data_IF_946558421199
#
_entry.id   IF_946558421199
#
_cell.length_a   1.000
_cell.length_b   1.000
_cell.length_c   1.000
_cell.angle_alpha   90.00
_cell.angle_beta   90.00
_cell.angle_gamma   90.00
#
_symmetry.space_group_name_H-M   'P 1'
#
loop_
_entity.id
_entity.type
_entity.pdbx_description
1 polymer ?
#
# COMPACT_ATOMS: atom_id res chain seq x y z
N UNK A 1 21.21 6.64 4.13
CA UNK A 1 20.14 6.20 5.35
C UNK A 1 20.69 6.03 6.41
N UNK A 2 20.01 6.67 7.45
CA UNK A 2 20.62 6.57 8.62
C UNK A 2 19.86 5.51 9.25
N UNK A 3 20.67 4.48 10.61
CA UNK A 3 19.89 3.16 10.77
C UNK A 3 18.35 3.65 11.27
N UNK A 4 17.86 4.75 11.56
CA UNK A 4 17.01 5.10 12.07
C UNK A 4 15.70 5.14 11.00
N UNK A 5 16.52 6.07 10.04
CA UNK A 5 15.23 6.01 8.75
C UNK A 5 14.44 4.83 8.05
N UNK A 6 15.98 3.73 8.06
CA UNK A 6 15.85 2.26 7.61
C UNK A 6 14.75 1.58 8.20
N UNK A 7 14.68 1.59 9.69
CA UNK A 7 14.19 1.09 10.87
C UNK A 7 12.48 1.91 10.52
N UNK A 8 12.99 2.57 10.31
CA UNK A 8 10.95 3.57 10.29
C UNK A 8 10.63 2.99 9.10
N UNK A 9 11.29 3.22 8.08
CA UNK A 9 10.63 2.25 6.14
C UNK A 9 10.20 1.47 6.14
N UNK A 10 10.80 0.20 7.13
CA UNK A 10 10.54 -1.30 6.86
C UNK A 10 9.23 -1.52 7.73
N UNK A 11 9.34 -0.88 9.24
CA UNK A 11 8.06 -0.95 9.77
C UNK A 11 7.17 -0.39 9.24
N UNK A 12 7.26 1.23 8.46
CA UNK A 12 5.80 1.65 8.22
C UNK A 12 5.76 0.46 6.55
N UNK A 13 6.49 0.14 5.97
CA UNK A 13 5.85 -1.07 4.92
C UNK A 13 5.72 -2.45 5.03
N UNK A 14 6.07 -2.81 6.18
CA UNK A 14 5.68 -3.93 7.46
C UNK A 14 3.98 -3.28 7.81
N UNK A 15 3.74 -2.53 8.27
CA UNK A 15 2.38 -2.09 8.63
C UNK A 15 1.16 -2.11 7.64
N UNK A 16 2.14 -1.46 6.22
CA UNK A 16 1.30 -1.27 5.10
C UNK A 16 0.84 -2.63 4.38
N UNK A 17 1.58 -3.45 4.47
CA UNK A 17 1.56 -4.52 3.77
C UNK A 17 0.54 -5.44 4.80
N UNK A 18 0.44 -5.78 5.77
CA UNK A 18 -0.52 -6.18 6.64
C UNK A 18 -2.02 -5.89 6.90
N UNK A 19 -1.71 -4.25 6.71
CA UNK A 19 -3.32 -3.52 6.52
C UNK A 19 -3.74 -4.05 5.65
N UNK A 20 -3.24 -3.74 4.54
CA UNK A 20 -3.40 -3.75 3.09
C UNK A 20 -3.95 -5.08 3.25
N UNK A 21 -2.96 -6.03 3.05
CA UNK A 21 -3.79 -8.18 2.92
C UNK A 21 -5.00 -7.92 3.83
N UNK A 22 -4.72 -7.94 5.30
CA UNK A 22 -6.03 -7.85 6.32
C UNK A 22 -7.53 -7.07 6.07
N UNK A 23 -7.42 -5.80 5.43
CA UNK A 23 -8.28 -4.88 4.99
C UNK A 23 -9.18 -5.32 3.79
N UNK A 24 -8.03 -5.83 3.06
CA UNK A 24 -8.35 -6.61 1.52
C UNK A 24 -9.16 -7.77 1.59
N UNK A 25 -8.86 -8.82 2.43
CA UNK A 25 -9.31 -10.00 2.79
C UNK A 25 -10.68 -9.79 3.40
N UNK A 26 -10.67 -8.65 4.65
CA UNK A 26 -12.09 -8.40 4.76
C UNK A 26 -12.97 -7.53 3.97
N UNK A 27 -12.52 -6.50 2.83
CA UNK A 27 -13.38 -6.06 1.81
C UNK A 27 -14.01 -7.52 1.30
N UNK A 28 -13.10 -8.62 0.53
CA UNK A 28 -13.86 -9.26 -0.25
C UNK A 28 -14.55 -10.54 0.71
N UNK A 29 -14.93 -11.19 2.25
CA UNK A 29 -15.91 -11.03 2.23
C UNK A 29 -17.12 -10.61 2.85
N UNK A 30 -16.76 -8.83 2.76
CA UNK A 30 -18.37 -8.58 3.12
C UNK A 30 -18.89 -8.45 1.32
N UNK A 31 -18.34 -9.04 0.35
CA UNK A 31 -18.46 -9.11 -0.96
C UNK A 31 -17.53 -8.11 -1.99
N UNK A 32 -17.37 -6.65 -1.64
CA UNK A 32 -16.32 -5.90 -2.37
C UNK A 32 -15.32 -6.16 -2.79
N UNK A 33 -14.60 -5.44 -3.96
CA UNK A 33 -13.43 -5.61 -4.73
C UNK A 33 -12.35 -5.29 -3.45
N UNK A 34 -11.78 -6.83 -3.11
CA UNK A 34 -10.06 -5.81 -2.31
C UNK A 34 -9.47 -4.58 -2.06
N UNK A 35 -9.27 -4.34 -3.32
CA UNK A 35 -8.47 -2.97 -3.87
C UNK A 35 -8.81 -1.77 -2.71
N UNK A 36 -10.53 -1.80 -2.45
CA UNK A 36 -11.04 -1.06 -1.88
C UNK A 36 -10.88 -0.94 -0.06
N UNK A 37 -10.61 -2.20 -0.10
CA UNK A 37 -9.88 -2.14 1.51
C UNK A 37 -8.46 -1.92 1.48
N UNK A 38 -7.77 -2.28 0.73
CA UNK A 38 -6.15 -1.51 0.59
C UNK A 38 -6.34 -0.40 0.74
N UNK A 39 -7.24 0.63 0.03
CA UNK A 39 -7.10 1.58 0.03
C UNK A 39 -7.44 2.32 1.18
N UNK A 40 -8.90 1.73 1.59
CA UNK A 40 -9.27 2.12 3.00
C UNK A 40 -8.19 2.08 3.94
N UNK A 41 -7.45 0.89 4.46
CA UNK A 41 -6.54 1.06 5.32
C UNK A 41 -5.54 1.72 5.20
N UNK A 42 -5.31 2.34 3.96
CA UNK A 42 -4.20 3.20 3.17
C UNK A 42 -4.54 4.82 3.63
N UNK A 43 -5.79 5.05 3.56
CA UNK A 43 -5.89 6.51 4.08
C UNK A 43 -5.91 6.25 5.87
N UNK A 44 -6.57 5.36 6.34
CA UNK A 44 -6.49 5.39 7.96
C UNK A 44 -5.27 5.15 8.50
N UNK A 45 -4.47 4.65 8.16
CA UNK A 45 -3.31 4.31 8.18
C UNK A 45 -2.17 5.61 8.09
N UNK A 46 -2.18 5.82 6.84
CA UNK A 46 -1.86 7.31 6.27
C UNK A 46 -1.91 8.64 7.25
N UNK A 47 -0.86 9.67 6.44
CA UNK A 47 -1.21 10.94 7.39
C UNK A 47 -2.26 11.46 7.55
N UNK A 48 -3.71 11.10 6.41
CA UNK A 48 -4.84 11.54 6.26
C UNK A 48 -5.68 11.49 7.25
N UNK A 49 -5.59 10.69 7.71
CA UNK A 49 -6.48 9.76 9.83
C UNK A 49 -5.44 10.01 10.77
N UNK A 50 -4.71 8.61 10.76
CA UNK A 50 -3.96 8.20 12.15
C UNK A 50 -2.39 8.49 11.77
N UNK A 51 -2.02 8.73 11.28
CA UNK A 51 -0.65 9.52 10.76
C UNK A 51 0.49 8.12 11.54
N UNK A 52 0.34 6.80 11.01
CA UNK A 52 0.90 5.73 11.39
C UNK A 52 2.10 5.67 10.55
N UNK A 53 1.55 5.51 9.27
CA UNK A 53 2.85 4.96 8.01
C UNK A 53 3.12 6.70 7.40
N UNK A 54 4.40 7.44 7.85
CA UNK A 54 4.96 8.24 7.63
C UNK A 54 5.33 7.95 5.41
N UNK A 55 4.56 9.22 4.78
CA UNK A 55 5.20 9.46 3.50
C UNK A 55 6.53 9.40 3.52
N UNK A 56 7.43 8.68 4.03
CA UNK A 56 9.39 8.28 3.78
C UNK A 56 9.34 8.75 2.16
N UNK A 57 10.52 8.73 1.35
CA UNK A 57 10.82 8.40 0.13
C UNK A 57 11.35 7.24 -0.35
N UNK A 58 10.94 6.55 0.62
CA UNK A 58 11.45 5.12 0.50
C UNK A 58 9.80 4.59 0.22
N UNK A 59 8.54 4.73 1.04
CA UNK A 59 7.64 4.40 1.10
C UNK A 59 7.03 4.73 -0.40
N UNK A 60 7.48 6.05 -1.07
CA UNK A 60 6.82 6.71 -2.08
C UNK A 60 7.59 6.31 -3.40
N UNK A 61 8.56 5.68 -3.47
CA UNK A 61 9.10 5.09 -4.37
C UNK A 61 9.31 3.60 -4.36
N UNK A 62 8.94 2.98 -3.47
CA UNK A 62 7.76 1.77 -3.64
C UNK A 62 6.60 1.45 -4.30
N UNK A 63 5.91 2.28 -3.85
CA UNK A 63 4.62 2.83 -4.29
C UNK A 63 4.19 3.48 -5.82
N UNK A 64 5.52 4.00 -6.22
CA UNK A 64 5.34 4.34 -7.58
C UNK A 64 6.22 3.48 -8.97
N UNK A 65 6.95 2.16 -8.09
CA UNK A 65 7.12 0.97 -8.86
C UNK A 65 6.03 0.17 -8.64
N UNK A 66 5.05 -0.13 -7.45
CA UNK A 66 3.91 -0.78 -7.38
C UNK A 66 3.03 -0.26 -8.52
N UNK A 67 2.72 0.88 -8.50
CA UNK A 67 1.96 1.56 -9.42
C UNK A 67 2.49 1.35 -11.28
N UNK A 68 3.79 1.02 -11.03
CA UNK A 68 4.34 1.40 -12.66
C UNK A 68 3.95 -0.54 -13.11
N UNK A 69 4.54 -1.50 -11.94
CA UNK A 69 3.74 -3.37 -12.22
C UNK A 69 2.71 -3.06 -12.78
N UNK A 70 1.37 -2.41 -11.44
CA UNK A 70 0.57 -2.64 -12.00
C UNK A 70 -0.54 -1.69 -13.15
N UNK A 71 0.22 -0.98 -13.40
CA UNK A 71 -0.21 -0.31 -15.19
C UNK A 71 0.45 -1.39 -16.06
N UNK A 72 1.73 -2.03 -15.91
CA UNK A 72 2.24 -2.74 -17.02
C UNK A 72 1.65 -3.99 -16.83
N UNK A 73 1.34 -4.53 -16.05
CA UNK A 73 0.29 -5.44 -16.31
C UNK A 73 -1.23 -5.62 -16.32
N UNK A 74 -1.79 -4.37 -16.17
CA UNK A 74 -3.15 -4.35 -17.24
C UNK A 74 -2.66 -3.75 -18.61
N UNK A 75 -1.39 -3.12 -19.40
CA UNK A 75 -1.16 -3.14 -20.54
C UNK A 75 -0.91 -4.83 -21.17
N UNK A 76 0.04 -5.56 -20.60
CA UNK A 76 -0.07 -7.01 -21.05
C UNK A 76 -1.02 -7.77 -20.92
N UNK A 77 -2.16 -7.01 -19.86
CA UNK A 77 -3.59 -8.60 -20.37
C UNK A 77 -4.58 -7.46 -21.15
N UNK A 78 -4.65 -6.13 -21.36
CA UNK A 78 -5.45 -5.41 -22.65
C UNK A 78 -4.90 -6.25 -23.84
N UNK A 79 -5.38 -7.12 -24.25
CA UNK A 79 -4.87 -7.71 -25.81
C UNK A 79 -5.94 -6.61 -26.75
N UNK A 80 -5.37 -5.70 -27.73
CA UNK A 80 -6.26 -5.43 -28.50
C UNK A 80 -6.73 -5.84 -29.83
#
# INVERSE_FOLDING_TARGET
MDPGELTTFLLAFAVALLGAKLFGELAERIGQPAVLGELAVGVLLGPSLLGLVPLTAGILLVAEIGVLLLLFEVGLETDL
#
